data_IF_569531654775
#
_entry.id   IF_569531654775
#
_cell.length_a   1.000
_cell.length_b   1.000
_cell.length_c   1.000
_cell.angle_alpha   90.00
_cell.angle_beta   90.00
_cell.angle_gamma   90.00
#
_symmetry.space_group_name_H-M   'P 1'
#
loop_
_entity.id
_entity.type
_entity.pdbx_description
1 polymer ?
#
# COMPACT_ATOMS: atom_id res chain seq x y z
N UNK A 1 6.29 1.86 7.79
CA UNK A 1 4.41 2.54 7.28
C UNK A 1 3.80 1.15 6.86
N UNK A 2 2.90 0.85 7.59
CA UNK A 2 1.39 -0.18 6.95
C UNK A 2 0.37 0.53 6.78
N UNK A 3 -0.20 0.38 5.55
CA UNK A 3 -1.20 0.57 4.93
C UNK A 3 -1.95 -0.67 5.20
N UNK A 4 -3.25 -0.46 5.33
CA UNK A 4 -4.52 -1.75 5.88
C UNK A 4 -5.52 -1.42 4.87
N UNK A 5 -5.96 -2.51 4.35
CA UNK A 5 -7.08 -2.80 3.32
C UNK A 5 -7.43 -3.81 3.80
N UNK A 6 -8.53 -4.20 4.42
CA UNK A 6 -9.27 -5.21 4.53
C UNK A 6 -9.93 -5.72 3.84
N UNK A 7 -10.99 -5.44 2.72
CA UNK A 7 -11.55 -5.79 1.74
C UNK A 7 -10.46 -6.53 0.48
N UNK A 8 -9.69 -5.62 0.49
CA UNK A 8 -7.74 -6.67 -0.45
C UNK A 8 -7.83 -7.81 0.00
N UNK A 9 -7.71 -7.67 1.49
CA UNK A 9 -7.25 -8.86 1.80
C UNK A 9 -7.79 -10.19 1.58
N UNK A 10 -9.29 -9.78 1.81
CA UNK A 10 -10.12 -11.02 1.77
C UNK A 10 -10.85 -11.04 0.34
N UNK A 11 -10.42 -10.13 -0.48
CA UNK A 11 -10.49 -10.45 -2.14
C UNK A 11 -9.28 -11.12 -2.55
N UNK A 12 -7.88 -10.96 -2.37
CA UNK A 12 -6.94 -11.80 -2.40
C UNK A 12 -7.21 -13.49 -1.71
N UNK A 13 -7.90 -13.48 -0.40
CA UNK A 13 -8.21 -14.74 0.18
C UNK A 13 -8.88 -15.76 -0.67
N UNK A 14 -10.42 -14.85 -0.93
CA UNK A 14 -11.40 -15.58 -2.34
C UNK A 14 -10.52 -16.00 -3.34
N UNK A 15 -9.98 -15.26 -3.94
CA UNK A 15 -9.09 -15.53 -5.29
C UNK A 15 -7.74 -16.32 -4.97
N UNK A 16 -6.96 -16.46 -4.56
CA UNK A 16 -5.71 -17.52 -4.35
C UNK A 16 -5.75 -18.91 -3.12
N UNK A 17 -7.03 -18.50 -2.33
CA UNK A 17 -7.11 -19.62 -1.36
C UNK A 17 -6.44 -19.32 -0.05
N UNK A 18 -6.23 -20.09 0.79
CA UNK A 18 -5.74 -19.94 2.23
C UNK A 18 -4.44 -20.87 2.59
N UNK A 19 -4.35 -21.89 1.58
CA UNK A 19 -3.48 -23.34 1.77
C UNK A 19 -2.18 -23.00 1.64
N UNK A 20 -1.70 -21.70 0.96
CA UNK A 20 -0.36 -21.43 0.98
C UNK A 20 -0.49 -20.00 1.68
N UNK A 21 0.50 -19.87 2.52
CA UNK A 21 1.13 -18.69 3.37
C UNK A 21 1.58 -17.15 2.42
N UNK A 22 2.20 -17.79 1.13
CA UNK A 22 2.85 -16.94 -0.07
C UNK A 22 2.34 -17.15 -0.85
N UNK A 23 1.73 -16.20 -2.03
CA UNK A 23 1.35 -16.86 -3.25
C UNK A 23 2.20 -15.71 -3.92
N UNK A 24 2.84 -15.83 -4.94
CA UNK A 24 3.37 -14.76 -5.74
C UNK A 24 2.81 -14.33 -6.86
N UNK A 25 2.73 -13.11 -7.05
CA UNK A 25 1.27 -12.89 -8.18
C UNK A 25 2.33 -11.93 -9.14
N UNK A 26 2.06 -11.63 -10.47
CA UNK A 26 2.33 -11.03 -11.60
C UNK A 26 1.30 -10.54 -11.76
N UNK A 27 1.00 -8.84 -10.50
CA UNK A 27 0.50 -8.20 -10.36
C UNK A 27 0.44 -6.59 -10.50
N UNK A 28 0.45 -5.89 -11.29
CA UNK A 28 0.35 -4.42 -10.41
C UNK A 28 -0.81 -4.01 -10.23
N UNK A 29 -0.29 -2.77 -8.67
CA UNK A 29 -1.32 -2.03 -7.89
C UNK A 29 -1.24 -0.81 -7.99
N UNK A 30 -2.02 -0.06 -8.48
CA UNK A 30 -2.10 1.66 -8.69
C UNK A 30 -2.49 2.54 -7.15
N UNK A 31 -1.60 2.84 -6.67
CA UNK A 31 -1.97 3.47 -4.91
C UNK A 31 -2.11 5.38 -4.93
N UNK A 32 -2.97 5.76 -5.00
CA UNK A 32 -3.23 7.20 -4.69
C UNK A 32 -3.50 8.17 -3.28
N UNK A 33 -2.26 8.32 -2.55
CA UNK A 33 -1.86 9.19 -1.37
C UNK A 33 -2.57 9.86 -0.84
N UNK A 34 -2.91 10.71 -1.97
CA UNK A 34 -4.01 11.74 -2.23
C UNK A 34 -5.22 11.70 -1.75
N UNK A 35 -6.14 10.54 -2.62
CA UNK A 35 -7.23 10.59 -2.56
C UNK A 35 -7.69 9.37 -1.65
N UNK A 36 -6.70 8.75 -1.48
CA UNK A 36 -6.63 7.40 -0.44
C UNK A 36 -7.30 6.15 -0.89
N UNK A 37 -6.78 6.00 -2.28
CA UNK A 37 -7.65 4.84 -3.32
C UNK A 37 -6.43 4.15 -3.89
N UNK A 38 -6.28 3.02 -3.64
CA UNK A 38 -5.62 1.93 -4.66
C UNK A 38 -6.89 1.37 -5.36
N UNK A 39 -6.43 0.98 -6.92
CA UNK A 39 -6.35 0.15 -8.13
C UNK A 39 -6.20 -0.96 -8.04
N UNK A 40 -6.74 -2.40 -7.69
CA UNK A 40 -5.86 -3.58 -7.89
C UNK A 40 -7.27 -4.18 -8.78
N UNK A 41 -6.50 -4.80 -9.93
CA UNK A 41 -7.40 -5.58 -11.04
C UNK A 41 -8.44 -5.35 -11.44
N UNK A 42 -8.56 -3.72 -11.86
CA UNK A 42 -9.81 -3.08 -12.41
C UNK A 42 -10.79 -2.71 -10.80
N UNK A 43 -10.51 -3.30 -9.38
CA UNK A 43 -10.97 -2.61 -8.78
C UNK A 43 -10.70 -1.45 -8.19
N UNK A 44 -11.48 -0.82 -7.27
CA UNK A 44 -10.77 0.25 -6.55
C UNK A 44 -10.91 0.14 -5.21
N UNK A 45 -10.24 0.49 -4.01
CA UNK A 45 -10.50 0.44 -2.66
C UNK A 45 -9.64 1.57 -2.24
N UNK A 46 -10.88 1.89 -0.78
CA UNK A 46 -10.61 2.45 -0.24
C UNK A 46 -9.63 2.85 0.94
N UNK A 47 -8.97 3.22 1.30
CA UNK A 47 -8.37 3.28 3.02
C UNK A 47 -8.01 4.57 3.48
N UNK A 48 -7.29 4.40 4.91
CA UNK A 48 -7.41 5.50 5.70
C UNK A 48 -6.02 6.87 5.16
N UNK A 49 -6.13 7.60 5.19
CA UNK A 49 -5.08 8.50 4.65
C UNK A 49 -3.69 8.59 5.99
N UNK A 50 -3.02 8.61 4.64
CA UNK A 50 -1.41 8.16 5.24
C UNK A 50 -1.30 10.54 5.70
N UNK A 51 -0.76 10.03 6.76
CA UNK A 51 -0.23 11.81 7.57
C UNK A 51 0.89 12.21 6.99
N UNK A 52 0.85 13.70 6.39
CA UNK A 52 1.68 14.26 5.65
C UNK A 52 3.18 13.95 6.00
N UNK A 53 3.90 13.52 7.36
CA UNK A 53 4.96 13.39 7.45
C UNK A 53 5.21 11.93 7.27
N UNK A 54 4.19 10.87 6.93
CA UNK A 54 4.54 9.59 6.31
C UNK A 54 4.78 9.69 4.76
N UNK A 55 3.92 10.38 4.42
CA UNK A 55 3.80 10.64 3.00
C UNK A 55 5.28 11.36 2.39
N UNK A 56 5.97 12.55 3.22
CA UNK A 56 7.50 12.46 3.17
C UNK A 56 8.63 11.97 3.02
N UNK A 57 8.24 10.72 4.20
CA UNK A 57 9.12 9.62 4.47
C UNK A 57 9.09 8.93 3.36
N UNK A 58 7.53 8.77 2.72
CA UNK A 58 8.31 7.97 1.39
C UNK A 58 8.63 8.31 0.22
N UNK A 59 8.30 10.11 -0.16
CA UNK A 59 8.99 10.44 -1.21
C UNK A 59 10.43 10.66 -1.18
N UNK A 60 10.97 10.48 0.18
CA UNK A 60 12.39 10.75 0.55
C UNK A 60 13.02 9.54 0.83
N UNK A 61 12.43 8.34 0.11
CA UNK A 61 12.81 7.53 0.38
C UNK A 61 13.53 6.47 1.57
N UNK A 62 12.74 6.79 2.76
CA UNK A 62 13.02 6.64 3.85
C UNK A 62 13.44 7.15 4.72
N UNK A 63 13.04 6.84 6.44
CA UNK A 63 13.76 7.85 7.38
C UNK A 63 14.98 8.73 7.07
N UNK A 64 15.89 7.77 7.18
CA UNK A 64 17.38 7.75 7.37
C UNK A 64 18.01 8.55 5.77
N UNK A 65 17.21 8.30 4.35
CA UNK A 65 17.53 9.68 3.56
C UNK A 65 16.94 10.57 4.08
N UNK A 66 15.56 10.90 4.64
CA UNK A 66 14.83 12.31 5.04
C UNK A 66 15.97 13.29 5.98
N UNK A 67 16.49 11.72 6.69
CA UNK A 67 17.72 12.78 7.96
C UNK A 67 18.50 13.48 7.12
N UNK A 68 19.90 12.51 6.71
CA UNK A 68 20.41 13.40 5.89
C UNK A 68 20.58 14.53 5.03
N UNK A 69 19.05 14.63 4.55
CA UNK A 69 18.92 15.76 3.93
C UNK A 69 18.33 17.47 4.47
N UNK A 70 17.85 17.03 5.93
CA UNK A 70 16.81 17.72 6.84
C UNK A 70 18.35 18.28 8.31
N UNK A 71 18.96 17.22 8.41
CA UNK A 71 19.74 17.31 9.34
C UNK A 71 21.57 17.60 9.06
#
# INVERSE_FOLDING_TARGET
LVIEIPELVDDLKSKYGKEKLTVAIDSKAHLDYVSSQLLFDGKEYSFAPVGAAAQELVIAGGLESWIKNNL
#
